data_IF_811748649986
#
_entry.id   IF_811748649986
#
_cell.length_a   1.000
_cell.length_b   1.000
_cell.length_c   1.000
_cell.angle_alpha   90.00
_cell.angle_beta   90.00
_cell.angle_gamma   90.00
#
_symmetry.space_group_name_H-M   'P 1'
#
loop_
_entity.id
_entity.type
_entity.pdbx_description
1 polymer ?
#
# COMPACT_ATOMS: atom_id res chain seq x y z
N UNK A 1 11.14 -21.81 -8.02
CA UNK A 1 10.89 -20.49 -7.85
C UNK A 1 11.99 -19.40 -6.57
N UNK A 2 11.70 -18.40 -6.70
CA UNK A 2 13.05 -17.60 -5.69
C UNK A 2 11.95 -16.99 -4.98
N UNK A 3 11.91 -17.16 -3.56
CA UNK A 3 10.71 -15.63 -2.76
C UNK A 3 11.52 -14.12 -3.00
N UNK A 4 10.47 -13.61 -3.17
CA UNK A 4 10.74 -12.13 -3.59
C UNK A 4 10.41 -11.08 -2.20
N UNK A 5 9.14 -11.56 -1.75
CA UNK A 5 9.06 -10.85 -0.93
C UNK A 5 8.31 -11.49 0.18
N UNK A 6 8.87 -11.39 2.12
CA UNK A 6 8.24 -11.91 2.63
C UNK A 6 9.29 -13.47 2.90
N UNK A 7 8.71 -14.27 3.27
CA UNK A 7 9.33 -15.53 3.93
C UNK A 7 10.03 -15.60 5.11
N UNK A 8 9.71 -15.30 5.78
CA UNK A 8 9.98 -15.29 7.31
C UNK A 8 9.19 -14.78 8.43
N UNK A 9 8.05 -15.47 8.01
CA UNK A 9 6.53 -16.05 9.13
C UNK A 9 5.84 -14.81 8.58
N UNK A 10 4.51 -15.04 9.66
CA UNK A 10 3.45 -13.46 9.61
C UNK A 10 4.33 -12.63 10.81
N UNK A 11 4.49 -11.71 10.42
CA UNK A 11 4.22 -10.31 11.10
C UNK A 11 4.46 -8.82 10.78
N UNK A 12 5.43 -8.35 11.20
CA UNK A 12 5.27 -6.63 11.20
C UNK A 12 6.70 -6.13 10.53
N UNK A 13 7.38 -7.20 10.96
CA UNK A 13 9.05 -6.39 10.52
C UNK A 13 9.20 -6.47 8.71
N UNK A 14 10.06 -5.67 8.58
CA UNK A 14 10.51 -5.38 7.12
C UNK A 14 10.84 -6.50 6.09
N UNK A 15 10.83 -7.65 7.04
CA UNK A 15 11.20 -9.16 6.18
C UNK A 15 9.74 -9.96 6.27
N UNK A 16 9.11 -9.45 6.88
CA UNK A 16 8.00 -10.37 7.31
C UNK A 16 6.04 -9.60 5.77
N UNK A 17 5.45 -10.18 6.01
CA UNK A 17 4.26 -10.06 5.85
C UNK A 17 3.07 -10.53 6.75
N UNK A 18 1.77 -9.35 6.68
CA UNK A 18 0.92 -9.54 7.31
C UNK A 18 -0.45 -9.58 6.39
N UNK A 19 -1.31 -11.07 6.11
CA UNK A 19 -2.58 -10.51 5.41
C UNK A 19 -2.00 -9.89 4.32
N UNK A 20 -1.41 -10.18 3.36
CA UNK A 20 -1.11 -9.53 2.21
C UNK A 20 -2.23 -9.49 1.01
N UNK A 21 -3.12 -8.23 0.79
CA UNK A 21 -4.24 -8.50 -0.38
C UNK A 21 -4.24 -8.22 -1.67
N UNK A 22 -2.99 -7.67 -2.25
CA UNK A 22 -2.50 -7.07 -3.74
C UNK A 22 -1.06 -7.26 -4.00
N UNK A 23 -0.65 -7.81 -5.10
CA UNK A 23 0.57 -7.84 -5.53
C UNK A 23 0.70 -6.78 -6.99
N UNK A 24 1.67 -6.22 -7.10
CA UNK A 24 1.81 -5.34 -8.36
C UNK A 24 3.41 -5.53 -8.42
N UNK A 25 3.79 -5.67 -10.44
CA UNK A 25 5.08 -5.37 -10.10
C UNK A 25 5.30 -4.78 -11.03
N UNK A 26 6.48 -3.62 -10.90
CA UNK A 26 6.85 -2.74 -12.14
C UNK A 26 7.86 -3.60 -13.15
N UNK A 27 8.03 -2.10 -14.17
CA UNK A 27 8.83 -2.52 -14.99
C UNK A 27 10.43 -2.89 -14.93
N UNK A 28 10.65 -2.42 -13.32
CA UNK A 28 11.87 -3.22 -13.32
C UNK A 28 12.20 -3.80 -12.18
N UNK A 29 10.98 -5.05 -12.17
CA UNK A 29 10.76 -6.56 -11.73
C UNK A 29 10.67 -6.30 -9.86
N UNK A 30 10.34 -4.20 -9.32
CA UNK A 30 10.11 -4.76 -8.18
C UNK A 30 8.83 -4.64 -7.93
N UNK A 31 8.68 -5.68 -6.93
CA UNK A 31 7.17 -5.89 -6.14
C UNK A 31 6.67 -5.59 -5.15
N UNK A 32 5.59 -4.79 -5.06
CA UNK A 32 4.84 -4.23 -3.91
C UNK A 32 3.93 -5.01 -3.43
N UNK A 33 3.73 -4.55 -2.48
CA UNK A 33 2.64 -5.87 -1.66
C UNK A 33 1.88 -5.04 -0.53
N UNK A 34 0.40 -4.63 -0.89
CA UNK A 34 -0.47 -3.84 0.29
C UNK A 34 -0.58 -5.16 1.34
N UNK A 35 -0.20 -4.43 2.20
CA UNK A 35 -0.54 -5.53 3.47
C UNK A 35 -1.56 -4.96 4.51
N UNK A 36 -3.03 -5.71 4.43
CA UNK A 36 -4.02 -4.96 4.91
C UNK A 36 -3.83 -4.98 6.50
N UNK A 37 -2.89 -5.93 7.29
CA UNK A 37 -2.81 -6.69 8.05
C UNK A 37 -1.71 -5.74 9.21
N UNK A 38 -0.92 -5.24 8.56
CA UNK A 38 0.30 -3.79 9.00
C UNK A 38 -0.05 -2.57 8.23
N UNK A 39 -1.19 -2.24 7.59
CA UNK A 39 -1.87 -0.77 7.09
C UNK A 39 -0.85 -0.19 6.39
N UNK A 40 -0.09 -1.20 5.55
CA UNK A 40 1.48 -0.27 5.04
C UNK A 40 1.30 -0.97 3.64
N UNK A 41 2.18 -0.52 2.65
CA UNK A 41 2.35 -0.85 1.23
C UNK A 41 3.70 -1.43 1.35
N UNK A 42 4.49 -2.23 1.11
CA UNK A 42 5.87 -2.60 1.25
C UNK A 42 6.72 -2.95 -0.32
N UNK A 43 7.76 -2.15 -0.69
CA UNK A 43 8.57 -2.42 -2.06
C UNK A 43 9.69 -3.36 -1.64
N UNK A 44 10.06 -4.57 -2.36
CA UNK A 44 10.99 -5.46 -2.49
C UNK A 44 11.09 -5.15 -3.83
N UNK A 45 12.40 -5.62 -3.75
CA UNK A 45 13.87 -5.85 -4.88
C UNK A 45 14.01 -7.18 -5.02
N UNK A 46 14.28 -7.90 -6.44
CA UNK A 46 14.95 -9.27 -5.99
C UNK A 46 16.22 -9.69 -5.57
N UNK A 47 16.37 -10.24 -4.55
CA UNK A 47 17.35 -10.66 -4.14
C UNK A 47 17.47 -9.61 -2.54
N UNK A 48 16.64 -8.92 -2.31
CA UNK A 48 16.89 -8.10 -1.04
C UNK A 48 15.92 -8.73 -0.01
N UNK A 49 16.99 -8.92 1.42
CA UNK A 49 16.75 -9.16 2.38
C UNK A 49 15.28 -8.79 3.57
N UNK A 50 14.88 -7.87 3.04
CA UNK A 50 13.57 -6.73 3.15
C UNK A 50 13.08 -5.93 2.79
N UNK A 51 11.81 -5.58 2.58
CA UNK A 51 11.24 -4.58 1.71
C UNK A 51 11.73 -3.61 2.54
N UNK A 52 10.73 -2.10 1.82
CA UNK A 52 10.72 -0.84 2.05
C UNK A 52 9.40 -0.23 1.98
N UNK A 53 9.16 0.25 3.44
CA UNK A 53 7.39 1.26 3.88
C UNK A 53 7.87 1.68 2.36
N UNK A 54 6.60 1.95 1.11
CA UNK A 54 6.29 3.20 0.73
C UNK A 54 5.12 3.99 0.36
N UNK A 55 4.30 3.03 1.78
CA UNK A 55 2.89 3.85 1.99
C UNK A 55 2.86 3.42 3.00
N UNK A 56 1.87 4.37 3.67
CA UNK A 56 1.38 4.02 5.15
C UNK A 56 2.22 3.91 6.37
N UNK A 57 2.05 2.38 7.27
CA UNK A 57 2.94 2.20 8.16
C UNK A 57 3.21 3.11 8.95
N UNK A 58 2.20 3.74 9.86
CA UNK A 58 2.35 4.51 11.42
C UNK A 58 0.87 4.41 11.83
N UNK A 59 0.61 2.78 11.38
CA UNK A 59 -0.59 2.16 12.04
C UNK A 59 -1.76 2.58 11.13
N UNK A 60 -2.85 1.66 11.78
CA UNK A 60 -4.02 1.89 11.35
C UNK A 60 -4.50 3.70 11.66
N UNK A 61 -5.47 3.78 10.53
CA UNK A 61 -5.63 5.47 10.75
C UNK A 61 -6.32 6.10 9.44
N UNK A 62 -6.86 6.92 9.64
CA UNK A 62 -6.87 8.02 8.62
C UNK A 62 -5.99 9.39 8.13
N UNK A 63 -4.75 9.39 8.97
CA UNK A 63 -3.78 10.38 8.77
C UNK A 63 -3.47 9.98 7.40
N UNK A 64 -2.97 11.65 7.13
CA UNK A 64 -2.23 11.15 5.61
C UNK A 64 -0.60 10.64 5.49
N UNK A 65 -0.08 10.03 6.59
CA UNK A 65 0.65 8.81 6.93
C UNK A 65 0.30 7.58 7.61
N UNK A 66 -0.99 7.15 7.15
CA UNK A 66 -1.85 6.22 7.52
C UNK A 66 -2.19 5.51 6.64
N UNK A 67 -2.84 4.45 6.81
CA UNK A 67 -3.90 3.69 5.89
C UNK A 67 -5.09 2.88 6.63
N UNK A 68 -6.03 2.06 6.49
CA UNK A 68 -6.83 1.61 6.89
C UNK A 68 -7.27 0.48 5.98
N UNK A 69 -6.45 -0.77 6.30
CA UNK A 69 -7.04 -2.25 5.42
C UNK A 69 -6.66 -1.89 4.43
N UNK A 70 -5.40 -1.89 3.33
CA UNK A 70 -5.23 -1.37 2.22
C UNK A 70 -5.63 -2.63 1.51
N UNK A 71 -6.11 -2.17 0.03
CA UNK A 71 -6.09 -3.10 -1.23
C UNK A 71 -5.25 -3.09 -1.93
N UNK A 72 -6.31 -2.52 -3.55
CA UNK A 72 -5.23 -2.30 -4.61
C UNK A 72 -4.18 -1.91 -4.40
N UNK A 73 -2.96 -2.04 -4.94
CA UNK A 73 -1.63 -1.00 -5.16
C UNK A 73 -1.31 -1.09 -7.03
N UNK A 74 -1.40 0.32 -7.35
CA UNK A 74 -0.47 0.36 -8.34
C UNK A 74 0.93 1.19 -8.35
N UNK A 75 1.60 1.37 -9.38
CA UNK A 75 2.60 2.37 -9.48
C UNK A 75 3.12 2.62 -10.79
N UNK A 76 2.80 4.21 -11.22
CA UNK A 76 3.39 4.22 -11.84
C UNK A 76 4.78 4.68 -12.53
N UNK A 77 5.19 5.21 -13.68
CA UNK A 77 6.62 5.29 -14.68
C UNK A 77 7.51 6.24 -13.91
N UNK A 78 6.93 7.02 -12.52
CA UNK A 78 7.71 7.70 -11.81
C UNK A 78 7.61 7.00 -10.23
N UNK A 79 7.53 6.11 -10.24
CA UNK A 79 7.56 5.11 -8.79
C UNK A 79 6.25 6.18 -7.76
N UNK A 80 5.35 6.38 -8.39
CA UNK A 80 4.24 6.91 -7.52
C UNK A 80 3.40 5.84 -7.05
N UNK A 81 3.29 5.71 -5.84
CA UNK A 81 2.24 4.74 -5.39
C UNK A 81 0.96 5.42 -4.89
N UNK A 82 -0.27 4.38 -6.14
CA UNK A 82 -1.21 4.46 -5.73
C UNK A 82 -2.03 3.14 -5.01
N UNK A 83 -2.67 3.50 -4.02
CA UNK A 83 -3.27 2.78 -2.67
C UNK A 83 -4.64 2.89 -2.69
N UNK A 84 -5.75 1.82 -2.96
CA UNK A 84 -7.08 1.96 -2.27
C UNK A 84 -7.05 1.48 -0.87
N UNK A 85 -7.33 2.88 -0.54
CA UNK A 85 -7.23 2.47 1.14
C UNK A 85 -8.69 2.43 1.89
N UNK A 86 -8.75 0.98 1.65
CA UNK A 86 -10.76 0.59 2.23
C UNK A 86 -11.09 1.05 3.03
N UNK A 87 -10.20 0.73 4.09
CA UNK A 87 -11.19 1.66 5.24
C UNK A 87 -11.52 2.86 5.75
N UNK A 88 -11.10 3.54 4.45
CA UNK A 88 -11.08 4.84 4.83
C UNK A 88 -11.66 5.67 3.54
N UNK A 89 -12.31 4.64 2.51
CA UNK A 89 -13.42 5.02 1.50
C UNK A 89 -12.40 5.83 0.46
N UNK A 90 -10.98 5.54 0.09
CA UNK A 90 -10.66 7.10 -0.63
C UNK A 90 -9.46 6.21 -1.04
N UNK A 91 -8.78 6.93 -2.23
CA UNK A 91 -7.56 6.43 -3.45
C UNK A 91 -6.44 7.11 -2.40
N UNK A 92 -5.49 7.06 -2.00
CA UNK A 92 -4.53 7.99 -1.69
C UNK A 92 -3.09 7.52 -2.93
N UNK A 93 -2.19 8.68 -3.07
CA UNK A 93 -1.08 8.74 -3.86
C UNK A 93 0.18 9.19 -3.01
N UNK A 94 1.60 8.58 -3.28
CA UNK A 94 2.67 8.49 -2.69
C UNK A 94 3.50 8.99 -3.61
N UNK A 95 4.38 9.63 -4.14
CA UNK A 95 4.89 10.13 -5.04
C UNK A 95 6.39 9.64 -4.43
N UNK A 96 7.86 9.45 -5.14
CA UNK A 96 8.75 8.22 -4.86
C UNK A 96 9.19 9.23 -3.50
N UNK A 97 9.78 8.66 -2.60
CA UNK A 97 10.26 9.10 -1.54
C UNK A 97 9.32 10.38 -0.57
N UNK A 98 7.79 10.72 -1.02
CA UNK A 98 7.39 11.05 -0.14
C UNK A 98 7.04 10.48 1.48
N UNK A 99 7.07 11.29 2.74
CA UNK A 99 7.08 11.04 3.59
C UNK A 99 5.57 11.03 4.34
N UNK A 100 4.57 11.56 3.28
CA UNK A 100 3.38 11.49 3.50
C UNK A 100 2.47 11.42 2.20
N UNK A 101 1.05 10.33 2.19
CA UNK A 101 0.79 10.73 1.00
C UNK A 101 -0.45 12.18 0.78
N UNK A 102 -1.41 11.77 -0.22
CA UNK A 102 -2.35 12.71 -0.49
C UNK A 102 -3.54 12.01 -1.14
N UNK A 103 -5.11 12.64 -0.30
CA UNK A 103 -6.32 12.19 -1.13
C UNK A 103 -6.23 12.27 -2.37
N UNK A 104 -6.59 11.55 -3.52
CA UNK A 104 -6.73 11.92 -4.88
C UNK A 104 -8.60 11.67 -4.95
N UNK A 105 -9.14 10.68 -4.23
CA UNK A 105 -10.45 10.66 -5.10
C UNK A 105 -11.00 9.96 -3.25
N UNK A 106 -11.98 9.87 -3.01
CA UNK A 106 -13.17 9.89 -1.46
C UNK A 106 -12.80 10.56 -0.91
N UNK A 107 -12.62 9.83 0.47
CA UNK A 107 -12.34 10.55 1.66
C UNK A 107 -13.65 11.60 2.25
N UNK A 108 -14.61 11.44 1.71
CA UNK A 108 -15.80 12.49 2.36
C UNK A 108 -17.15 11.49 2.84
N UNK A 109 -17.12 10.09 3.47
CA UNK A 109 -17.49 8.99 3.80
C UNK A 109 -17.77 8.13 2.69
N UNK A 110 -18.52 6.94 3.06
CA UNK A 110 -18.38 5.80 2.28
C UNK A 110 -20.12 6.07 1.80
N UNK A 111 -20.16 5.87 0.23
CA UNK A 111 -21.41 6.01 -0.71
C UNK A 111 -21.08 6.40 -2.12
N UNK A 112 -21.81 6.54 -3.45
CA UNK A 112 -22.23 7.09 -3.97
C UNK A 112 -22.49 8.04 -4.79
N UNK A 113 -21.92 8.98 -4.14
CA UNK A 113 -21.90 10.31 -4.77
C UNK A 113 -20.72 10.82 -5.11
N UNK A 114 -20.62 11.94 -5.79
CA UNK A 114 -19.50 12.24 -7.21
C UNK A 114 -17.85 11.92 -6.36
N UNK A 115 -18.16 12.27 -5.00
CA UNK A 115 -16.78 12.59 -4.27
C UNK A 115 -16.42 11.39 -3.19
N UNK A 116 -17.36 10.81 -3.28
CA UNK A 116 -17.53 9.23 -2.45
C UNK A 116 -16.61 8.09 -2.83
N UNK A 117 -16.34 7.24 -2.03
CA UNK A 117 -16.14 5.79 -2.72
C UNK A 117 -17.04 4.99 -1.28
N UNK A 118 -17.12 3.71 -1.66
CA UNK A 118 -17.49 2.52 -0.90
C UNK A 118 -16.71 1.16 -1.40
N UNK A 119 -15.46 1.40 -0.35
CA UNK A 119 -14.62 0.34 -0.28
C UNK A 119 -14.08 -0.14 -1.47
N UNK A 120 -13.20 0.89 -2.07
CA UNK A 120 -12.68 0.36 -2.98
C UNK A 120 -11.50 -0.55 -3.04
N UNK A 121 -11.22 -0.85 -4.60
CA UNK A 121 -10.65 -2.77 -4.50
C UNK A 121 -9.09 -2.43 -4.97
#
# INVERSE_FOLDING_TARGET
>A
GTVVAGGNGSGNRLDQLSYPQYVFVDLDHSVYVSECGNHRVMKWVEGAKQGIVVAGGQGEGNGLTQLSYPKGVVVDQLDTVYVADRGNDRIMRWPKGATQGSVIVGGNGRGEQSNQLNQPF
#
